data_IF_188101286657
#
_entry.id   IF_188101286657
#
_cell.length_a   1.000
_cell.length_b   1.000
_cell.length_c   1.000
_cell.angle_alpha   90.00
_cell.angle_beta   90.00
_cell.angle_gamma   90.00
#
_symmetry.space_group_name_H-M   'P 1'
#
loop_
_entity.id
_entity.type
_entity.pdbx_description
1 polymer ?
#
# COMPACT_ATOMS: atom_id res chain seq x y z
N UNK A 1 4.80 -32.15 -17.99
CA UNK A 1 4.70 -32.48 -16.23
C UNK A 1 5.00 -31.44 -15.51
N UNK A 2 6.11 -30.93 -15.60
CA UNK A 2 6.74 -29.91 -15.24
C UNK A 2 5.91 -28.56 -15.13
N UNK A 3 5.32 -28.12 -15.91
CA UNK A 3 4.48 -26.39 -16.31
C UNK A 3 3.13 -26.59 -15.63
N UNK A 4 2.79 -28.00 -15.33
CA UNK A 4 1.49 -27.93 -14.18
C UNK A 4 2.09 -27.89 -12.91
N UNK A 5 2.87 -28.55 -12.40
CA UNK A 5 3.71 -28.16 -11.29
C UNK A 5 3.92 -26.86 -10.68
N UNK A 6 4.36 -26.35 -11.79
CA UNK A 6 5.27 -24.45 -11.46
C UNK A 6 3.49 -23.71 -11.33
N UNK A 7 2.93 -23.52 -11.96
CA UNK A 7 1.35 -23.19 -11.85
C UNK A 7 0.79 -23.71 -10.63
N UNK A 8 1.18 -24.75 -10.23
CA UNK A 8 0.31 -24.88 -9.09
C UNK A 8 1.44 -24.72 -7.97
N UNK A 9 2.43 -24.43 -7.82
CA UNK A 9 3.12 -23.76 -6.96
C UNK A 9 3.03 -22.43 -7.21
N UNK A 10 3.08 -21.28 -8.19
CA UNK A 10 2.57 -20.35 -8.20
C UNK A 10 1.24 -20.34 -7.65
N UNK A 11 0.47 -20.93 -8.35
CA UNK A 11 -0.90 -20.72 -7.44
C UNK A 11 -1.03 -21.19 -6.15
N UNK A 12 -0.32 -21.91 -5.29
CA UNK A 12 -0.16 -21.74 -4.17
C UNK A 12 1.03 -21.33 -3.26
N UNK A 13 1.55 -19.81 -4.12
CA UNK A 13 2.77 -19.36 -3.55
C UNK A 13 1.66 -18.06 -2.52
N UNK A 14 2.56 -17.73 -1.77
CA UNK A 14 2.60 -16.36 -0.95
C UNK A 14 2.57 -15.07 -2.10
N UNK A 15 1.53 -13.77 -2.06
CA UNK A 15 1.61 -13.06 -2.67
C UNK A 15 1.37 -11.70 -1.32
N UNK A 16 2.02 -10.69 -1.63
CA UNK A 16 2.13 -9.17 -0.55
C UNK A 16 1.92 -8.39 -1.29
N UNK A 17 0.43 -7.40 -0.70
CA UNK A 17 0.36 -6.10 -0.55
C UNK A 17 0.83 -5.21 0.38
N UNK A 18 2.15 -4.81 -0.17
CA UNK A 18 2.72 -3.46 0.75
C UNK A 18 2.05 -2.46 0.58
N UNK A 19 1.65 -1.76 1.54
CA UNK A 19 0.68 -0.62 1.87
C UNK A 19 1.81 0.00 2.98
N UNK A 20 1.75 1.45 3.20
CA UNK A 20 2.37 2.39 4.08
C UNK A 20 1.40 2.18 5.60
N UNK A 21 2.11 2.11 6.79
CA UNK A 21 1.15 2.47 7.91
C UNK A 21 0.02 3.73 7.72
N UNK A 22 -0.18 4.55 6.82
CA UNK A 22 -0.90 5.88 6.74
C UNK A 22 -1.88 5.10 5.77
N UNK A 23 -1.93 4.30 4.82
CA UNK A 23 -3.03 3.31 4.26
C UNK A 23 -3.76 2.00 4.95
N UNK A 24 -2.39 1.68 6.60
CA UNK A 24 -3.29 0.48 6.83
C UNK A 24 -4.20 0.39 8.01
N UNK A 25 -4.59 1.55 7.96
CA UNK A 25 -5.88 2.08 9.13
C UNK A 25 -7.04 2.24 8.29
N UNK A 26 -6.90 2.44 6.95
CA UNK A 26 -8.04 3.04 6.27
C UNK A 26 -8.40 1.22 5.64
N UNK A 27 -7.76 0.46 5.13
CA UNK A 27 -7.18 -0.81 5.28
C UNK A 27 -8.55 -1.52 5.95
N UNK A 28 -7.72 -1.25 7.05
CA UNK A 28 -8.44 -2.02 8.30
C UNK A 28 -10.12 -1.51 8.70
N UNK A 29 -10.22 -0.26 8.53
CA UNK A 29 -11.74 -0.16 8.61
C UNK A 29 -12.47 -0.72 7.16
N UNK A 30 -11.76 -0.11 6.44
CA UNK A 30 -12.54 -0.82 5.13
C UNK A 30 -13.09 -2.39 4.98
N UNK A 31 -11.65 -2.84 6.04
CA UNK A 31 -11.67 -4.64 5.45
C UNK A 31 -11.08 -5.41 4.38
N UNK A 32 -11.22 -4.07 3.48
CA UNK A 32 -11.07 -4.70 1.94
C UNK A 32 -9.39 -3.65 1.57
N UNK A 33 -8.51 -4.30 0.48
CA UNK A 33 -7.58 -3.38 -0.21
C UNK A 33 -8.19 -3.27 -1.58
N UNK A 34 -8.79 -1.75 -1.53
CA UNK A 34 -9.02 -1.64 -2.29
C UNK A 34 -9.06 -1.11 -4.03
N UNK A 35 -8.74 -1.33 -5.08
CA UNK A 35 -8.24 -0.70 -6.11
C UNK A 35 -7.29 0.40 -6.21
N UNK A 36 -6.04 0.53 -6.93
CA UNK A 36 -6.13 2.00 -7.07
C UNK A 36 -6.47 2.94 -7.73
N UNK A 37 -6.79 4.64 -6.84
CA UNK A 37 -7.17 5.47 -7.72
C UNK A 37 -9.17 4.99 -7.05
N UNK A 38 -9.69 4.40 -6.50
CA UNK A 38 -11.06 4.31 -5.92
C UNK A 38 -10.78 4.63 -4.13
N UNK A 39 -9.81 4.04 -3.66
CA UNK A 39 -9.20 4.49 -2.57
C UNK A 39 -9.35 5.89 -1.52
N UNK A 40 -10.38 6.58 -0.78
CA UNK A 40 -10.15 7.70 -0.06
C UNK A 40 -8.67 7.32 0.28
N UNK A 41 -8.39 9.28 0.60
CA UNK A 41 -6.98 9.80 1.29
C UNK A 41 -7.29 9.49 2.50
N UNK A 42 -5.83 9.41 3.43
CA UNK A 42 -6.08 9.33 4.58
C UNK A 42 -6.15 10.67 5.49
N UNK A 43 -7.21 11.15 6.33
CA UNK A 43 -7.45 12.17 7.27
C UNK A 43 -7.03 12.91 8.45
N UNK A 44 -6.05 13.72 8.00
CA UNK A 44 -5.32 14.36 9.21
C UNK A 44 -6.10 15.25 9.68
N UNK A 45 -6.20 15.50 10.73
CA UNK A 45 -6.41 16.72 12.16
C UNK A 45 -6.40 17.93 11.33
N UNK A 46 -5.14 18.06 11.37
CA UNK A 46 -4.35 19.36 11.22
C UNK A 46 -3.99 19.99 9.81
N UNK A 47 -4.14 19.00 9.20
CA UNK A 47 -3.52 18.79 7.32
C UNK A 47 -4.65 18.43 6.44
N UNK A 48 -6.17 17.82 6.98
CA UNK A 48 -6.63 17.45 5.89
C UNK A 48 -6.24 16.02 5.37
N UNK A 49 -6.95 16.04 4.12
CA UNK A 49 -6.92 14.85 3.42
C UNK A 49 -5.20 14.53 2.90
N UNK A 50 -4.36 13.28 3.40
CA UNK A 50 -3.38 13.48 3.10
C UNK A 50 -2.96 12.36 1.68
N UNK A 51 -3.17 12.68 0.30
CA UNK A 51 -2.93 11.89 -0.65
C UNK A 51 -1.29 11.74 -0.93
N UNK A 52 -1.09 9.87 -1.29
CA UNK A 52 0.21 10.14 -1.91
C UNK A 52 0.53 10.39 -3.82
N UNK A 53 1.75 10.20 -3.96
CA UNK A 53 1.69 10.18 -5.25
C UNK A 53 1.12 9.34 -5.89
N UNK A 54 1.20 7.99 -5.54
CA UNK A 54 0.24 6.96 -6.20
C UNK A 54 -1.18 6.73 -6.14
N UNK A 55 -1.47 7.86 -4.96
CA UNK A 55 -3.06 7.90 -5.20
C UNK A 55 -3.62 8.71 -6.14
N UNK A 56 -2.39 9.66 -6.46
CA UNK A 56 -2.58 10.86 -7.66
C UNK A 56 -1.72 10.55 -9.18
N UNK A 57 -1.46 9.54 -9.36
CA UNK A 57 -1.04 8.71 -11.03
C UNK A 57 -2.33 9.10 -11.44
N UNK A 58 -2.45 9.64 -12.26
CA UNK A 58 -3.73 9.79 -13.28
C UNK A 58 -4.26 8.34 -13.35
N UNK A 59 -5.74 8.29 -13.39
CA UNK A 59 -6.64 6.95 -14.12
C UNK A 59 -5.61 6.54 -15.17
N UNK A 60 -5.26 5.39 -15.07
CA UNK A 60 -4.93 4.73 -16.55
C UNK A 60 -5.76 4.37 -17.55
N UNK A 61 -5.15 5.38 -18.32
CA UNK A 61 -6.66 5.10 -19.56
C UNK A 61 -6.96 3.67 -20.46
N UNK A 62 -5.97 2.66 -20.35
CA UNK A 62 -5.74 1.27 -21.31
C UNK A 62 -5.89 0.65 -20.84
N UNK A 63 -5.79 0.18 -18.80
CA UNK A 63 -6.37 -0.50 -18.06
C UNK A 63 -7.10 -0.36 -16.67
N UNK A 64 -7.98 -1.11 -15.82
CA UNK A 64 -8.74 -0.65 -15.13
C UNK A 64 -8.13 -0.16 -14.10
N UNK A 65 -9.11 0.47 -12.91
CA UNK A 65 -8.02 0.48 -11.54
C UNK A 65 -7.90 -1.26 -11.04
N UNK A 66 -6.96 -1.42 -10.16
CA UNK A 66 -6.03 -2.36 -10.24
C UNK A 66 -5.43 -3.19 -8.53
N UNK A 67 -5.34 -3.92 -7.75
CA UNK A 67 -4.85 -4.18 -6.58
C UNK A 67 -3.77 -4.98 -6.71
N UNK A 68 -2.41 -4.39 -6.22
CA UNK A 68 -1.25 -5.03 -6.51
C UNK A 68 -0.79 -5.60 -5.57
N UNK A 69 -0.02 -6.57 -6.04
CA UNK A 69 0.95 -7.62 -4.87
C UNK A 69 2.14 -8.14 -5.55
N UNK A 70 3.04 -8.62 -5.23
CA UNK A 70 4.25 -9.22 -5.45
C UNK A 70 4.70 -10.33 -4.82
N UNK A 71 5.19 -11.29 -5.21
CA UNK A 71 5.50 -13.01 -4.70
C UNK A 71 7.48 -12.50 -3.64
N UNK A 72 7.77 -10.77 -3.81
CA UNK A 72 8.23 -10.87 -2.66
C UNK A 72 7.95 -10.12 -1.75
N UNK A 73 8.89 -10.36 -0.47
CA UNK A 73 8.15 -10.17 0.47
C UNK A 73 9.30 -8.57 1.01
N UNK A 74 9.98 -8.08 0.15
CA UNK A 74 10.87 -6.90 0.06
C UNK A 74 9.76 -5.89 -0.09
N UNK A 75 9.78 -4.95 0.06
CA UNK A 75 9.60 -3.36 -0.47
C UNK A 75 10.26 -3.09 -1.88
N UNK A 76 8.89 -3.11 -2.67
CA UNK A 76 9.14 -2.83 -4.21
C UNK A 76 10.03 -1.53 -4.29
N UNK A 77 11.19 -1.49 -4.82
CA UNK A 77 11.49 -0.24 -5.22
C UNK A 77 11.00 0.80 -5.57
N UNK A 78 10.33 0.67 -6.07
CA UNK A 78 9.22 1.46 -7.22
C UNK A 78 8.40 2.60 -5.64
N UNK A 79 8.12 1.59 -5.32
CA UNK A 79 7.55 2.01 -3.96
C UNK A 79 8.50 2.84 -3.08
N UNK A 80 9.81 2.89 -2.70
CA UNK A 80 10.72 3.39 -1.95
C UNK A 80 10.81 4.45 -2.60
N UNK A 81 10.36 5.15 -3.32
CA UNK A 81 10.66 6.33 -3.97
C UNK A 81 9.02 7.22 -3.89
N UNK A 82 8.69 8.38 -2.61
CA UNK A 82 7.69 8.74 -2.81
C UNK A 82 7.49 10.21 -2.77
N UNK A 83 6.53 10.98 -3.18
CA UNK A 83 6.35 12.59 -3.24
C UNK A 83 5.46 12.85 -2.43
N UNK A 84 4.96 13.29 -1.29
CA UNK A 84 3.85 13.80 -0.34
C UNK A 84 3.63 15.09 -0.72
N UNK A 85 2.05 15.11 -0.70
CA UNK A 85 1.22 16.40 -1.09
C UNK A 85 0.64 16.67 -0.17
N UNK A 86 0.36 18.33 0.59
CA UNK A 86 -0.62 18.18 1.36
C UNK A 86 -1.77 19.22 0.07
N UNK A 87 -3.38 19.06 0.32
CA UNK A 87 -4.25 19.80 -0.18
C UNK A 87 -5.12 20.41 0.83
N UNK A 88 -4.86 21.94 0.67
CA UNK A 88 -5.10 23.03 1.69
C UNK A 88 -6.71 23.03 1.87
N UNK A 89 -6.89 22.75 3.29
CA UNK A 89 -8.16 22.84 3.45
C UNK A 89 -9.69 23.80 3.14
N UNK A 90 -9.01 25.01 3.07
CA UNK A 90 -9.72 26.40 2.72
C UNK A 90 -9.84 26.81 1.32
N UNK A 91 -8.48 26.32 0.65
CA UNK A 91 -8.47 26.82 -0.89
C UNK A 91 -8.54 25.67 -1.50
N UNK A 92 -8.41 24.49 -0.96
CA UNK A 92 -8.01 23.06 -1.95
C UNK A 92 -6.94 23.23 -2.80
N UNK A 93 -5.71 23.89 -2.45
CA UNK A 93 -4.57 24.08 -3.04
C UNK A 93 -3.66 23.02 -2.50
N UNK A 94 -2.94 22.15 -4.20
CA UNK A 94 -1.87 21.53 -3.92
C UNK A 94 -1.06 21.38 -3.64
N UNK A 95 0.21 21.30 -2.39
CA UNK A 95 1.32 22.01 -2.47
C UNK A 95 2.29 20.87 -2.17
N UNK A 96 3.93 20.50 -2.59
CA UNK A 96 4.31 19.04 -1.89
C UNK A 96 5.13 19.38 -0.61
N UNK A 97 5.16 18.90 -0.24
CA UNK A 97 5.39 18.39 1.28
C UNK A 97 7.04 18.20 1.31
N UNK A 98 7.69 18.97 1.00
CA UNK A 98 9.14 18.60 1.19
C UNK A 98 9.39 17.98 2.43
N UNK A 99 10.22 16.67 2.56
CA UNK A 99 10.57 16.25 3.83
C UNK A 99 11.59 15.51 3.99
N UNK A 100 12.49 15.91 4.78
CA UNK A 100 14.14 15.60 5.05
C UNK A 100 14.19 14.25 4.93
N UNK A 101 15.56 13.75 4.10
CA UNK A 101 15.48 12.03 3.61
C UNK A 101 15.05 11.24 4.74
N UNK A 102 15.20 11.15 5.75
CA UNK A 102 15.34 10.52 6.97
C UNK A 102 13.93 10.48 7.12
N UNK A 103 12.84 11.39 7.68
CA UNK A 103 11.59 11.17 7.78
C UNK A 103 10.67 10.68 6.24
N UNK A 104 11.22 11.35 5.12
CA UNK A 104 10.78 10.58 3.96
C UNK A 104 11.27 8.86 3.59
N UNK A 105 12.46 8.12 4.11
CA UNK A 105 12.52 7.09 4.49
C UNK A 105 11.92 6.61 5.50
N UNK A 106 11.52 6.97 6.34
CA UNK A 106 10.58 6.55 7.63
C UNK A 106 9.49 6.44 7.31
N UNK A 107 8.53 7.19 6.60
CA UNK A 107 7.67 7.12 6.28
C UNK A 107 7.22 5.78 4.50
N UNK A 108 8.13 5.78 3.80
CA UNK A 108 8.76 4.60 3.14
C UNK A 108 8.66 3.73 3.45
N UNK A 109 9.65 3.62 4.93
CA UNK A 109 10.18 2.27 5.26
C UNK A 109 9.02 1.62 6.23
N UNK A 110 8.41 2.50 7.05
CA UNK A 110 7.22 1.83 7.72
C UNK A 110 6.16 1.79 7.29
N UNK A 111 6.32 0.21 6.27
CA UNK A 111 5.76 -0.35 5.39
C UNK A 111 5.48 -1.78 6.06
N UNK A 112 3.95 -1.85 5.73
CA UNK A 112 3.34 -3.50 6.39
C UNK A 112 3.19 -4.25 4.95
N UNK A 113 3.22 -5.18 4.99
CA UNK A 113 3.19 -6.64 3.62
C UNK A 113 1.98 -7.30 4.49
N UNK A 114 1.06 -7.23 3.82
CA UNK A 114 -0.20 -8.16 3.50
C UNK A 114 -0.35 -9.40 3.15
N UNK A 115 0.01 -10.43 3.69
CA UNK A 115 0.22 -11.49 2.89
C UNK A 115 -0.55 -12.40 2.52
N UNK A 116 -1.03 -12.75 1.52
CA UNK A 116 -2.07 -14.20 0.76
C UNK A 116 -1.86 -15.24 0.44
N UNK A 117 -2.62 -16.04 0.41
CA UNK A 117 -2.04 -17.41 -0.53
C UNK A 117 -2.81 -16.76 -1.90
N UNK A 118 -1.88 -17.51 -3.18
CA UNK A 118 -2.68 -16.44 -4.24
C UNK A 118 -3.98 -17.34 -4.59
N UNK A 119 -3.91 -18.77 -4.29
CA UNK A 119 -5.14 -19.54 -4.51
C UNK A 119 -6.36 -18.79 -3.96
N UNK A 120 -6.33 -17.88 -2.55
CA UNK A 120 -7.01 -17.88 -2.09
C UNK A 120 -7.97 -16.66 -2.50
N UNK A 121 -7.36 -15.82 -3.31
CA UNK A 121 -7.78 -14.57 -3.68
C UNK A 121 -7.65 -13.87 -4.89
N UNK A 122 -8.13 -13.81 -5.54
CA UNK A 122 -8.44 -13.22 -7.04
C UNK A 122 -7.33 -12.37 -7.83
N UNK A 123 -6.74 -13.03 -7.37
CA UNK A 123 -5.28 -12.55 -8.87
C UNK A 123 -4.61 -13.20 -9.69
N UNK A 124 -3.96 -12.44 -10.34
CA UNK A 124 -3.84 -12.88 -11.39
C UNK A 124 -2.23 -12.86 -11.65
N UNK A 125 -1.27 -13.74 -12.35
CA UNK A 125 0.14 -12.67 -12.35
C UNK A 125 0.01 -11.75 -12.79
N UNK A 126 0.71 -10.28 -13.19
CA UNK A 126 0.84 -9.06 -14.11
C UNK A 126 1.34 -9.72 -15.67
N UNK A 127 2.34 -10.58 -15.91
CA UNK A 127 2.18 -11.08 -17.10
C UNK A 127 1.27 -11.45 -18.10
N UNK A 128 0.13 -12.35 -17.15
CA UNK A 128 -0.58 -12.75 -17.61
C UNK A 128 -2.05 -12.21 -17.77
N UNK A 129 -2.13 -10.51 -17.22
CA UNK A 129 -3.49 -9.57 -17.36
C UNK A 129 -3.41 -9.08 -18.31
N UNK A 130 -4.46 -8.76 -18.94
CA UNK A 130 -4.46 -7.72 -20.41
C UNK A 130 -3.75 -6.08 -20.33
N UNK A 131 -3.86 -6.14 -18.96
CA UNK A 131 -2.85 -4.64 -19.06
C UNK A 131 -1.65 -4.46 -19.57
N UNK A 132 -0.98 -5.74 -19.64
CA UNK A 132 1.15 -6.21 -19.34
C UNK A 132 1.29 -5.35 -20.78
N UNK A 133 0.72 -5.78 -21.81
CA UNK A 133 1.31 -4.94 -23.32
C UNK A 133 0.43 -3.68 -23.75
N UNK A 134 0.19 -3.51 -22.73
CA UNK A 134 -1.09 -1.77 -23.78
C UNK A 134 0.60 -0.93 -23.99
N UNK A 135 0.15 0.04 -23.79
CA UNK A 135 1.07 1.14 -24.07
C UNK A 135 1.85 1.60 -22.65
N UNK A 136 0.25 1.80 -21.67
CA UNK A 136 0.88 2.50 -20.31
C UNK A 136 1.92 1.13 -20.14
N UNK A 137 1.25 -0.43 -20.02
CA UNK A 137 1.39 -1.09 -19.54
C UNK A 137 3.14 -1.53 -19.80
N UNK A 138 3.55 -0.96 -20.68
CA UNK A 138 4.91 -1.53 -21.10
C UNK A 138 5.55 -0.42 -20.41
N UNK A 139 5.14 1.13 -20.48
CA UNK A 139 5.50 2.08 -19.69
C UNK A 139 6.00 2.09 -18.28
N UNK A 140 5.39 1.57 -17.60
CA UNK A 140 5.10 1.00 -16.08
C UNK A 140 6.16 -0.41 -15.85
N UNK A 141 6.32 -1.18 -17.32
CA UNK A 141 6.86 -1.92 -16.52
C UNK A 141 8.75 -1.81 -16.96
N UNK A 142 8.63 -1.20 -18.17
CA UNK A 142 10.02 -0.20 -18.13
C UNK A 142 10.65 0.44 -16.92
N UNK A 143 10.02 1.56 -16.36
CA UNK A 143 10.03 2.56 -15.63
C UNK A 143 9.99 1.15 -14.00
N UNK A 144 9.45 0.52 -13.95
CA UNK A 144 9.69 -0.54 -12.53
C UNK A 144 11.10 -1.19 -13.12
N UNK A 145 11.75 -1.50 -13.63
CA UNK A 145 13.01 -2.59 -14.41
C UNK A 145 14.15 -1.49 -14.10
N UNK A 146 13.45 -0.15 -14.42
CA UNK A 146 14.81 1.41 -14.82
C UNK A 146 15.48 1.43 -12.66
N UNK A 147 13.84 1.08 -12.15
CA UNK A 147 14.53 1.47 -10.68
C UNK A 147 14.73 -0.12 -10.33
N UNK A 148 14.63 -0.89 -10.63
CA UNK A 148 15.37 -2.68 -10.59
C UNK A 148 14.54 -3.48 -9.82
N UNK A 149 13.40 -2.96 -10.23
CA UNK A 149 12.47 -4.17 -9.60
C UNK A 149 11.80 -5.19 -10.74
N UNK A 150 11.25 -6.29 -10.46
CA UNK A 150 10.65 -7.23 -11.69
C UNK A 150 9.18 -7.27 -11.87
N UNK A 151 8.84 -6.60 -12.30
CA UNK A 151 7.12 -6.80 -13.25
C UNK A 151 6.40 -8.34 -13.18
N UNK A 152 7.85 -8.89 -13.78
CA UNK A 152 7.06 -10.41 -13.72
C UNK A 152 6.77 -11.49 -12.66
N UNK A 153 7.00 -10.63 -11.41
CA UNK A 153 6.80 -11.36 -9.91
C UNK A 153 5.91 -10.67 -9.38
N UNK A 154 4.88 -9.05 -10.01
CA UNK A 154 3.97 -9.08 -9.66
C UNK A 154 2.48 -9.44 -9.87
N UNK A 155 1.75 -9.35 -9.01
CA UNK A 155 0.15 -10.14 -9.36
C UNK A 155 -0.74 -8.89 -8.99
N UNK A 156 -1.73 -9.19 -10.05
CA UNK A 156 -2.94 -7.88 -10.04
C UNK A 156 -4.06 -8.39 -9.56
N UNK A 157 -5.08 -7.51 -9.10
CA UNK A 157 -7.17 -8.15 -8.79
C UNK A 157 -7.39 -6.71 -9.78
N UNK A 158 -8.57 -7.45 -10.48
CA UNK A 158 -8.98 -6.34 -10.65
C UNK A 158 -10.78 -6.04 -9.59
N UNK A 159 -10.67 -6.76 -8.68
CA UNK A 159 -11.77 -6.48 -7.36
C UNK A 159 -10.68 -6.35 -5.97
N UNK A 160 -11.73 -5.80 -5.71
CA UNK A 160 -11.20 -5.55 -4.36
C UNK A 160 -10.91 -7.01 -3.25
N UNK A 161 -9.77 -6.91 -2.70
CA UNK A 161 -9.74 -7.95 -1.91
C UNK A 161 -9.87 -8.46 -0.20
N UNK A 162 -10.32 -9.19 0.32
CA UNK A 162 -10.60 -9.10 1.67
C UNK A 162 -9.88 -9.31 2.32
N UNK A 163 -9.44 -8.53 3.57
CA UNK A 163 -8.69 -8.53 4.51
C UNK A 163 -8.61 -9.40 5.50
N UNK A 164 -9.56 -10.17 5.32
CA UNK A 164 -10.12 -11.24 6.35
C UNK A 164 -9.24 -12.55 5.97
N UNK A 165 -8.91 -12.77 4.38
CA UNK A 165 -8.39 -13.96 4.15
C UNK A 165 -6.62 -13.80 4.45
N UNK A 166 -6.18 -12.73 4.23
CA UNK A 166 -4.74 -12.50 4.93
C UNK A 166 -4.35 -13.53 5.48
N UNK A 167 -3.11 -14.26 5.59
CA UNK A 167 -2.41 -15.29 6.21
C UNK A 167 -1.28 -15.10 6.98
N UNK A 168 -0.50 -13.80 6.37
CA UNK A 168 0.71 -13.01 7.03
C UNK A 168 0.60 -12.22 7.65
N UNK A 169 1.18 -11.15 8.34
CA UNK A 169 1.60 -9.85 8.47
C UNK A 169 2.91 -9.52 8.62
N UNK A 170 3.21 -8.51 8.00
CA UNK A 170 4.86 -8.47 7.92
C UNK A 170 4.65 -6.76 8.51
N UNK A 171 5.96 -6.45 9.10
CA UNK A 171 6.21 -4.55 9.30
C UNK A 171 7.41 -5.12 9.33
N UNK A 172 8.33 -3.62 9.75
CA UNK A 172 9.54 -3.32 9.58
C UNK A 172 9.27 -2.97 11.33
N UNK A 173 10.27 -3.37 11.80
CA UNK A 173 10.98 -2.94 13.41
C UNK A 173 10.93 -1.98 13.58
N UNK A 174 11.77 -0.94 12.53
CA UNK A 174 12.25 0.58 12.88
C UNK A 174 11.90 1.33 12.07
N UNK A 175 11.46 2.50 12.30
CA UNK A 175 10.82 3.53 11.46
C UNK A 175 11.56 3.20 10.17
N UNK A 176 13.20 3.42 10.09
CA UNK A 176 14.23 3.72 8.78
C UNK A 176 14.13 1.82 8.06
N UNK A 177 14.01 1.04 8.87
CA UNK A 177 14.12 -0.17 8.20
C UNK A 177 13.65 -1.12 7.15
N UNK A 178 14.21 -1.55 6.40
CA UNK A 178 13.77 -2.41 4.74
C UNK A 178 13.27 -3.63 5.45
N UNK A 179 14.01 -4.37 6.49
CA UNK A 179 13.73 -5.87 6.84
C UNK A 179 12.46 -5.64 6.85
N UNK A 180 11.43 -6.71 6.60
CA UNK A 180 10.41 -6.76 7.06
C UNK A 180 10.02 -8.29 7.67
N UNK A 181 9.76 -8.21 9.24
CA UNK A 181 9.63 -9.00 10.24
C UNK A 181 7.75 -9.37 10.57
N UNK A 182 7.94 -10.75 10.51
CA UNK A 182 6.56 -11.26 10.69
C UNK A 182 6.02 -11.00 12.34
N UNK A 183 4.68 -10.25 11.98
CA UNK A 183 4.19 -9.87 13.17
C UNK A 183 3.35 -10.70 13.66
N UNK A 184 3.91 -11.83 14.62
CA UNK A 184 3.14 -12.89 15.52
C UNK A 184 2.25 -12.26 16.62
N UNK A 185 0.80 -12.85 16.03
CA UNK A 185 -0.13 -11.95 17.42
C UNK A 185 -1.48 -10.98 16.37
N UNK A 186 -0.50 -10.11 15.43
CA UNK A 186 -1.12 -9.15 15.11
C UNK A 186 -1.88 -9.45 14.11
N UNK A 187 -1.98 -10.67 13.27
CA UNK A 187 -2.92 -11.27 12.25
C UNK A 187 -4.45 -11.14 13.18
N UNK A 188 -4.44 -12.02 14.07
CA UNK A 188 -5.82 -12.20 14.56
C UNK A 188 -6.12 -10.62 15.25
N UNK A 189 -4.98 -9.79 15.60
CA UNK A 189 -6.08 -8.40 16.29
C UNK A 189 -6.76 -7.84 14.61
N UNK A 190 -5.97 -8.02 14.05
CA UNK A 190 -6.35 -7.09 12.48
C UNK A 190 -7.64 -7.75 11.97
N UNK A 191 -7.40 -9.18 12.10
CA UNK A 191 -9.01 -10.04 12.02
C UNK A 191 -10.35 -9.57 12.45
N UNK A 192 -10.07 -9.41 14.25
CA UNK A 192 -10.90 -8.85 15.11
C UNK A 192 -11.39 -7.46 14.56
N UNK A 193 -10.31 -6.56 14.34
CA UNK A 193 -10.60 -4.92 13.86
C UNK A 193 -11.33 -4.74 12.56
N UNK A 194 -11.05 -5.68 11.77
CA UNK A 194 -11.99 -5.85 10.95
C UNK A 194 -13.30 -6.24 10.93
N UNK A 195 -13.66 -7.10 11.68
CA UNK A 195 -14.93 -7.30 11.48
C UNK A 195 -15.32 -6.68 12.67
N UNK A 196 -14.96 -5.88 13.82
CA UNK A 196 -15.72 -4.74 14.44
C UNK A 196 -15.94 -3.90 13.65
N UNK A 197 -15.23 -3.31 12.86
CA UNK A 197 -15.51 -2.53 11.83
C UNK A 197 -16.74 -2.70 10.84
N UNK A 198 -17.19 -4.39 10.68
CA UNK A 198 -18.02 -4.63 9.55
C UNK A 198 -18.93 -4.57 10.55
N UNK A 199 -19.14 -4.88 11.65
CA UNK A 199 -20.17 -5.29 12.64
C UNK A 199 -21.11 -3.75 13.16
N UNK A 200 -20.52 -3.40 13.20
CA UNK A 200 -20.47 -2.01 14.23
C UNK A 200 -20.34 -0.26 13.19
N UNK A 201 -21.34 -0.01 12.72
CA UNK A 201 -21.05 1.03 11.39
C UNK A 201 -20.60 2.31 12.18
N UNK A 202 -19.32 3.20 12.25
CA UNK A 202 -18.86 4.16 12.44
C UNK A 202 -17.36 3.60 13.38
N UNK A 203 -17.85 2.47 13.30
CA UNK A 203 -15.91 2.20 14.51
C UNK A 203 -14.87 2.74 13.42
N UNK A 204 -14.24 3.66 13.82
CA UNK A 204 -12.84 4.30 14.06
C UNK A 204 -11.60 3.64 14.67
N UNK A 205 -10.92 3.15 13.89
CA UNK A 205 -9.13 2.76 14.53
C UNK A 205 -8.43 4.00 14.43
N UNK A 206 -8.26 4.31 15.43
CA UNK A 206 -6.94 5.32 15.61
C UNK A 206 -5.79 4.92 14.61
N UNK A 207 -5.28 5.50 13.90
CA UNK A 207 -4.00 5.47 13.27
C UNK A 207 -3.03 5.61 13.95
N UNK A 208 -1.83 4.62 13.38
CA UNK A 208 -0.87 3.76 14.47
C UNK A 208 0.36 4.75 14.14
N UNK A 209 0.11 6.07 14.08
CA UNK A 209 0.76 7.13 14.51
C UNK A 209 1.11 7.64 14.97
N UNK A 210 -0.14 7.43 16.12
CA UNK A 210 -0.30 8.31 17.50
C UNK A 210 1.36 7.90 18.21
N UNK A 211 2.14 7.59 17.81
CA UNK A 211 3.41 7.04 18.36
C UNK A 211 3.87 9.11 18.28
N UNK A 212 4.12 9.49 19.55
CA UNK A 212 4.30 10.95 19.75
C UNK A 212 5.73 11.49 18.96
N UNK A 213 6.41 10.82 19.09
CA UNK A 213 7.48 10.82 17.86
C UNK A 213 7.71 11.23 16.19
N UNK A 214 6.57 10.42 15.22
CA UNK A 214 6.52 10.75 14.22
C UNK A 214 5.45 11.97 14.28
N UNK A 215 4.47 12.30 14.63
CA UNK A 215 3.80 12.90 15.76
C UNK A 215 4.18 14.57 15.60
N UNK A 216 5.77 14.55 15.92
CA UNK A 216 6.56 15.45 16.38
C UNK A 216 7.13 16.07 15.35
N UNK A 217 7.33 15.32 14.73
CA UNK A 217 8.40 15.15 13.30
C UNK A 217 7.20 15.73 11.87
N UNK A 218 5.66 15.61 12.20
CA UNK A 218 5.23 15.80 11.20
C UNK A 218 4.51 17.54 11.47
N UNK A 219 4.21 17.41 12.80
CA UNK A 219 4.14 19.03 13.12
C UNK A 219 4.85 19.82 12.88
N UNK A 220 6.19 19.83 13.01
CA UNK A 220 7.63 20.37 13.20
C UNK A 220 7.59 20.64 11.31
N UNK A 221 7.44 20.03 10.49
CA UNK A 221 7.27 20.40 9.09
C UNK A 221 6.26 21.01 8.60
N UNK A 222 5.00 20.25 9.54
CA UNK A 222 3.85 21.27 9.29
C UNK A 222 3.61 23.28 9.85
N UNK A 223 4.41 23.58 10.68
CA UNK A 223 4.60 24.86 11.28
C UNK A 223 5.45 25.96 10.52
N UNK A 224 6.23 24.89 9.49
CA UNK A 224 6.71 25.98 8.49
C UNK A 224 5.68 26.29 6.75
N UNK A 225 4.28 25.42 7.17
CA UNK A 225 3.55 25.58 6.08
C UNK A 225 2.48 26.57 6.19
N UNK A 226 2.57 27.09 7.39
CA UNK A 226 1.59 28.32 8.39
C UNK A 226 2.34 29.57 7.66
N UNK A 227 3.63 29.54 7.28
CA UNK A 227 3.75 30.70 6.75
C UNK A 227 3.10 31.75 5.58
#
# INVERSE_FOLDING_TARGET
MGEAKRRLAEMNGMVWHHTSILRTNLIWMSGVIDLEGRSKGAMHPAFGEIMTSTAMRRPMRDFPALAWFTSDINVPKCLQHFDMYGVDKETGQRKRLELAPEAAAAMVLNRMAIGFRSADIPVVPWPAHRGYDTGEGRELNESARDVGDDPDRWWVSDTPVDVLKSTDIRGSKTLTGLKMERLDGYLAQVHQMVQLCRSIPGTYIPPSWHGSEVHRALIAAGKDYRG
#
